data_IF_814541973576
#
_entry.id   IF_814541973576
#
_cell.length_a   1.000
_cell.length_b   1.000
_cell.length_c   1.000
_cell.angle_alpha   90.00
_cell.angle_beta   90.00
_cell.angle_gamma   90.00
#
_symmetry.space_group_name_H-M   'P 1'
#
loop_
_entity.id
_entity.type
_entity.pdbx_description
1 polymer ?
#
# COMPACT_ATOMS: atom_id res chain seq x y z
N UNK A 1 -1.50 -14.82 -10.33
CA UNK A 1 -1.81 -15.29 -11.56
C UNK A 1 -0.04 -15.22 -12.07
N UNK A 2 0.77 -16.41 -12.38
CA UNK A 2 1.65 -16.17 -13.40
C UNK A 2 1.41 -15.69 -14.84
N UNK A 3 1.65 -15.05 -15.70
CA UNK A 3 1.44 -15.11 -17.18
C UNK A 3 2.77 -14.99 -17.71
N UNK A 4 2.85 -15.86 -18.62
CA UNK A 4 4.28 -16.19 -19.39
C UNK A 4 3.80 -15.28 -20.70
N UNK A 5 5.16 -13.72 -20.90
CA UNK A 5 4.41 -12.88 -21.80
C UNK A 5 4.62 -13.67 -23.13
N UNK A 6 5.36 -14.62 -23.40
CA UNK A 6 5.75 -15.20 -24.92
C UNK A 6 4.78 -16.34 -25.37
N UNK A 7 4.53 -16.72 -24.44
CA UNK A 7 3.50 -18.26 -25.13
C UNK A 7 2.24 -17.64 -24.64
N UNK A 8 1.44 -16.47 -23.94
CA UNK A 8 0.54 -15.64 -23.90
C UNK A 8 0.02 -16.60 -22.56
N UNK A 9 -0.21 -17.81 -22.09
CA UNK A 9 -0.73 -18.48 -21.03
C UNK A 9 -0.52 -17.96 -19.68
N UNK A 10 -1.82 -18.06 -19.09
CA UNK A 10 -1.75 -17.73 -17.29
C UNK A 10 -2.02 -18.79 -16.79
N UNK A 11 -1.29 -19.13 -15.54
CA UNK A 11 -1.25 -20.30 -14.39
C UNK A 11 -1.68 -19.53 -13.17
N UNK A 12 -2.67 -20.35 -12.52
CA UNK A 12 -3.18 -19.82 -10.89
C UNK A 12 -1.93 -19.82 -10.17
N UNK A 13 -1.79 -19.12 -9.32
CA UNK A 13 -0.57 -19.31 -8.39
C UNK A 13 -1.23 -19.66 -7.22
N UNK A 14 -2.41 -19.41 -6.61
CA UNK A 14 -2.89 -19.76 -5.49
C UNK A 14 -4.42 -19.51 -5.60
N UNK A 15 -5.14 -20.38 -5.15
CA UNK A 15 -6.93 -20.38 -5.24
C UNK A 15 -7.27 -20.44 -3.95
N UNK A 16 -6.74 -20.02 -2.69
CA UNK A 16 -7.45 -20.19 -1.70
C UNK A 16 -8.02 -19.11 -1.38
N UNK A 17 -9.25 -18.85 -0.97
CA UNK A 17 -10.35 -18.74 -0.66
C UNK A 17 -10.27 -17.26 0.29
N UNK A 18 -9.25 -17.75 1.22
CA UNK A 18 -9.05 -16.82 2.24
C UNK A 18 -7.69 -15.67 1.97
N UNK A 19 -7.23 -15.53 0.41
CA UNK A 19 -6.52 -14.95 -0.27
C UNK A 19 -7.31 -13.85 -0.89
N UNK A 20 -7.18 -12.48 -0.54
CA UNK A 20 -7.76 -10.98 -1.17
C UNK A 20 -6.80 -10.36 -1.60
N UNK A 21 -5.41 -10.82 -1.95
CA UNK A 21 -4.60 -10.15 -2.37
C UNK A 21 -4.84 -8.45 -3.57
N UNK A 22 -4.78 -7.20 -2.82
CA UNK A 22 -5.54 -6.50 -2.89
C UNK A 22 -4.27 -5.45 -4.11
N UNK A 23 -3.12 -5.52 -3.94
CA UNK A 23 -1.89 -4.61 -4.52
C UNK A 23 -0.72 -5.95 -4.61
N UNK A 24 0.54 -5.37 -5.08
CA UNK A 24 1.45 -6.10 -5.42
C UNK A 24 2.44 -5.04 -5.46
N UNK A 25 4.05 -5.57 -5.04
CA UNK A 25 5.01 -4.48 -5.14
C UNK A 25 6.44 -5.38 -4.77
N UNK A 26 7.14 -5.33 -5.90
CA UNK A 26 8.37 -6.08 -5.31
C UNK A 26 9.54 -5.07 -4.44
N UNK A 27 10.18 -5.66 -3.59
CA UNK A 27 11.04 -4.86 -2.74
C UNK A 27 12.07 -4.54 -3.51
N UNK A 28 12.48 -3.68 -3.26
CA UNK A 28 13.97 -3.58 -3.40
C UNK A 28 15.40 -3.70 -3.07
N UNK A 29 14.77 -4.13 -2.03
CA UNK A 29 15.83 -5.35 -1.01
C UNK A 29 16.59 -6.47 -1.18
N UNK A 30 15.25 -7.40 -1.36
CA UNK A 30 15.31 -8.99 -1.83
C UNK A 30 14.61 -9.47 -3.09
N UNK A 31 14.05 -8.46 -3.96
CA UNK A 31 13.76 -8.77 -5.15
C UNK A 31 12.17 -9.28 -5.00
N UNK A 32 11.85 -10.39 -3.75
CA UNK A 32 10.65 -10.74 -3.46
C UNK A 32 9.50 -9.58 -4.02
N UNK A 33 8.48 -10.61 -4.24
CA UNK A 33 6.69 -9.59 -4.89
C UNK A 33 6.16 -9.95 -2.82
N UNK A 34 5.91 -8.71 -2.86
CA UNK A 34 5.48 -8.42 -1.23
C UNK A 34 3.47 -8.22 -1.98
N UNK A 35 3.35 -8.88 -1.02
CA UNK A 35 1.19 -8.84 -1.59
C UNK A 35 0.45 -8.60 -0.15
N UNK A 36 -0.40 -7.38 -0.35
CA UNK A 36 -0.90 -7.17 1.01
C UNK A 36 -2.82 -7.73 0.64
N UNK A 37 -2.97 -8.94 2.11
CA UNK A 37 -3.93 -9.83 1.97
C UNK A 37 -4.84 -8.46 2.42
N UNK A 38 -6.11 -8.48 1.92
CA UNK A 38 -7.11 -7.23 2.52
C UNK A 38 -7.93 -8.27 3.74
N UNK A 39 -7.26 -9.22 4.63
CA UNK A 39 -7.61 -9.73 5.52
C UNK A 39 -6.58 -9.57 6.32
N UNK A 40 -5.58 -8.72 6.60
CA UNK A 40 -5.06 -7.97 7.64
C UNK A 40 -3.56 -8.50 7.74
N UNK A 41 -2.97 -9.78 6.52
CA UNK A 41 -1.73 -9.91 6.61
C UNK A 41 -1.01 -9.37 5.59
N UNK A 42 0.41 -9.86 5.21
CA UNK A 42 1.38 -9.27 4.21
C UNK A 42 1.90 -10.48 3.65
N UNK A 43 1.91 -10.86 2.56
CA UNK A 43 2.39 -12.11 2.55
C UNK A 43 3.91 -12.05 1.35
N UNK A 44 5.22 -12.33 1.55
CA UNK A 44 5.99 -11.80 0.46
C UNK A 44 6.01 -13.38 -0.15
N UNK A 45 6.66 -13.46 -1.33
CA UNK A 45 6.64 -14.55 -2.35
C UNK A 45 7.91 -14.37 -2.94
N UNK A 46 8.58 -15.28 -3.64
CA UNK A 46 9.73 -15.16 -4.40
C UNK A 46 8.83 -14.41 -6.01
N UNK A 47 10.08 -14.10 -7.13
CA UNK A 47 9.51 -12.70 -7.92
C UNK A 47 8.66 -14.36 -8.81
N UNK A 48 9.11 -15.61 -8.99
CA UNK A 48 8.75 -16.93 -9.99
C UNK A 48 7.25 -17.24 -9.36
N UNK A 49 6.81 -16.81 -8.11
CA UNK A 49 5.71 -17.47 -7.20
C UNK A 49 5.71 -18.56 -6.39
N UNK A 50 7.11 -18.91 -5.79
CA UNK A 50 7.49 -19.51 -4.77
C UNK A 50 8.43 -19.20 -3.84
N UNK A 51 8.10 -20.27 -2.48
CA UNK A 51 8.55 -19.79 -0.96
C UNK A 51 7.66 -18.93 -0.53
N UNK A 52 6.15 -19.14 -0.65
CA UNK A 52 5.21 -17.53 0.43
C UNK A 52 5.50 -17.68 1.49
N UNK A 53 6.13 -16.57 2.06
CA UNK A 53 6.22 -16.26 3.63
C UNK A 53 5.68 -15.24 4.23
N UNK A 54 4.78 -15.04 5.16
CA UNK A 54 3.80 -14.30 6.07
C UNK A 54 5.22 -13.14 6.47
N UNK A 55 5.22 -12.16 5.91
CA UNK A 55 5.87 -11.01 6.11
C UNK A 55 5.39 -10.41 7.41
N UNK A 56 3.96 -9.81 7.97
CA UNK A 56 3.55 -9.40 8.54
C UNK A 56 2.11 -10.36 8.37
N UNK A 57 1.68 -10.34 10.26
CA UNK A 57 0.65 -10.35 10.68
C UNK A 57 -0.28 -9.76 12.01
N UNK A 58 -1.05 -9.84 12.30
CA UNK A 58 -1.24 -9.01 13.91
C UNK A 58 -2.25 -8.14 13.65
N UNK A 59 -2.41 -7.70 14.88
CA UNK A 59 -2.87 -6.01 14.96
C UNK A 59 -2.06 -4.76 15.08
N UNK A 60 -2.41 -4.01 14.24
CA UNK A 60 -1.37 -2.36 14.14
C UNK A 60 -2.75 -1.62 15.13
N UNK A 61 -2.05 -0.58 16.53
CA UNK A 61 -2.61 0.05 17.11
C UNK A 61 -4.36 -0.59 17.59
N UNK A 62 -4.14 -2.05 17.90
CA UNK A 62 -5.15 -2.44 18.73
C UNK A 62 -6.49 -3.00 17.53
N UNK A 63 -6.15 -3.25 16.65
CA UNK A 63 -7.28 -3.23 14.83
C UNK A 63 -6.48 -3.91 14.14
N UNK A 64 -6.72 -5.12 13.35
CA UNK A 64 -6.69 -5.78 12.41
C UNK A 64 -6.86 -4.60 10.93
N UNK A 65 -5.65 -5.06 10.12
CA UNK A 65 -5.97 -4.20 9.21
C UNK A 65 -6.45 -4.77 7.84
N UNK A 66 -7.18 -3.53 7.06
CA UNK A 66 -7.58 -4.06 5.83
C UNK A 66 -6.94 -3.19 4.54
N UNK A 67 -5.26 -3.86 4.37
CA UNK A 67 -4.69 -2.71 3.65
C UNK A 67 -5.30 -3.33 2.20
N UNK A 68 -4.73 -2.18 1.46
CA UNK A 68 -5.36 -2.28 -0.20
C UNK A 68 -4.27 -2.27 -1.06
N UNK A 69 -3.10 -0.85 -0.44
CA UNK A 69 -2.11 -0.60 -1.17
C UNK A 69 -0.18 -0.49 -0.55
N UNK A 70 0.57 -0.86 -1.25
CA UNK A 70 1.79 -0.37 -0.52
C UNK A 70 3.06 0.27 -1.31
N UNK A 71 3.80 0.86 -0.72
CA UNK A 71 4.98 1.65 -1.08
C UNK A 71 6.20 1.36 -0.32
N UNK A 72 7.73 0.93 -1.24
CA UNK A 72 8.38 0.77 -0.44
C UNK A 72 9.03 2.01 -0.30
N UNK A 73 9.64 2.37 0.68
CA UNK A 73 10.82 3.06 0.88
C UNK A 73 12.13 2.86 0.16
N UNK A 74 13.60 3.76 0.12
CA UNK A 74 14.40 3.11 -0.71
C UNK A 74 15.49 2.28 0.47
N UNK A 75 15.19 1.83 1.44
CA UNK A 75 15.53 1.19 2.79
C UNK A 75 14.73 0.01 2.94
N UNK A 76 14.18 -0.06 2.12
CA UNK A 76 12.76 -1.17 2.23
C UNK A 76 11.69 -1.63 3.16
N UNK A 77 11.34 -0.30 3.67
CA UNK A 77 10.36 -0.17 4.66
C UNK A 77 9.11 0.12 3.68
N UNK A 78 8.06 -0.86 4.43
CA UNK A 78 6.64 -0.28 3.46
C UNK A 78 5.77 0.40 4.30
N UNK A 79 5.12 1.22 3.38
CA UNK A 79 4.07 1.77 3.62
C UNK A 79 2.95 1.61 3.04
N UNK A 80 1.90 1.54 3.56
CA UNK A 80 0.64 0.72 4.02
C UNK A 80 -0.66 1.75 3.56
N UNK A 81 -1.71 1.62 2.83
CA UNK A 81 -2.89 2.12 2.65
C UNK A 81 -3.82 1.13 3.34
N UNK A 82 -4.40 1.81 4.72
CA UNK A 82 -5.10 0.70 5.11
C UNK A 82 -6.42 1.26 5.56
N UNK A 83 -8.27 1.17 4.98
CA UNK A 83 -9.16 1.03 4.99
C UNK A 83 -9.84 0.05 6.38
N UNK A 84 -9.09 -0.12 6.64
CA UNK A 84 -10.24 -0.40 8.64
C UNK A 84 -11.14 1.07 8.80
N UNK A 85 -11.83 0.60 8.86
CA UNK A 85 -13.38 1.56 9.58
C UNK A 85 -14.00 2.67 8.35
N UNK A 86 -12.80 2.43 7.43
CA UNK A 86 -13.23 3.73 6.20
C UNK A 86 -14.51 3.22 5.53
N UNK A 87 -15.01 2.14 5.69
CA UNK A 87 -16.04 1.39 4.68
C UNK A 87 -17.32 1.92 5.51
N UNK A 88 -17.54 2.22 6.74
CA UNK A 88 -18.57 2.62 7.74
C UNK A 88 -18.32 3.39 8.97
N UNK A 89 -19.08 4.43 9.48
CA UNK A 89 -19.34 4.92 8.10
C UNK A 89 -18.39 5.76 6.86
N UNK A 90 -19.02 5.61 5.57
CA UNK A 90 -18.15 5.65 4.36
C UNK A 90 -17.52 7.05 4.18
N UNK A 91 -18.32 8.52 5.16
CA UNK A 91 -18.01 9.48 4.97
C UNK A 91 -17.23 9.74 6.37
N UNK A 92 -16.63 9.30 7.37
CA UNK A 92 -16.12 9.46 8.28
C UNK A 92 -14.21 9.02 7.78
N UNK A 93 -13.05 10.14 7.89
CA UNK A 93 -11.78 10.04 7.74
C UNK A 93 -11.36 8.79 8.81
N UNK A 94 -11.43 7.44 8.49
CA UNK A 94 -11.14 6.34 9.67
C UNK A 94 -9.89 5.62 9.17
N UNK A 95 -9.24 5.47 7.71
CA UNK A 95 -8.18 5.10 7.63
C UNK A 95 -7.37 5.10 7.84
N UNK A 96 -6.13 4.36 7.97
CA UNK A 96 -4.79 4.55 8.17
C UNK A 96 -3.90 4.40 7.39
N UNK A 97 -3.02 5.03 7.64
CA UNK A 97 -1.57 4.82 6.98
C UNK A 97 -0.71 4.48 7.91
N UNK A 98 0.10 3.28 7.46
CA UNK A 98 0.89 2.24 8.22
C UNK A 98 2.39 1.98 7.74
N UNK A 99 3.21 2.37 8.37
CA UNK A 99 4.80 1.86 8.33
C UNK A 99 5.06 0.68 8.82
N UNK A 100 5.41 -0.19 8.02
CA UNK A 100 6.29 -1.66 8.59
C UNK A 100 7.68 -1.61 8.49
N UNK A 101 8.70 -1.76 8.86
CA UNK A 101 10.10 -1.97 9.20
C UNK A 101 10.11 -2.91 8.45
N UNK A 102 11.47 -2.73 7.31
CA UNK A 102 12.04 -3.67 6.42
C UNK A 102 11.99 -5.12 7.10
N UNK A 103 12.68 -5.22 8.19
CA UNK A 103 13.25 -6.09 8.38
C UNK A 103 12.20 -7.28 9.85
N UNK A 104 11.90 -6.42 10.32
CA UNK A 104 11.41 -6.99 11.68
C UNK A 104 9.62 -6.60 11.65
N UNK A 105 9.03 -6.08 10.58
CA UNK A 105 7.89 -6.06 10.07
C UNK A 105 7.38 -5.37 11.36
N UNK A 106 7.35 -4.14 12.31
CA UNK A 106 7.49 -3.48 13.60
C UNK A 106 6.93 -2.72 12.70
N UNK A 107 5.61 -2.45 13.29
CA UNK A 107 4.61 -1.37 12.75
C UNK A 107 4.73 -0.12 13.45
N UNK A 108 4.58 1.05 12.72
CA UNK A 108 4.62 2.74 13.27
C UNK A 108 3.31 3.41 11.98
N UNK A 109 3.22 4.62 12.46
CA UNK A 109 2.23 5.43 11.89
C UNK A 109 0.88 5.47 12.13
N UNK A 110 0.10 4.57 12.64
CA UNK A 110 -1.36 4.65 12.96
C UNK A 110 -1.92 6.16 13.44
N UNK A 111 -1.36 7.21 13.37
CA UNK A 111 -2.07 8.64 14.04
C UNK A 111 -2.42 9.21 13.33
N UNK A 112 -2.53 9.45 11.80
CA UNK A 112 -3.24 10.74 11.06
C UNK A 112 -4.10 9.32 10.49
N UNK A 113 -5.67 10.19 10.23
CA UNK A 113 -6.64 9.33 9.60
C UNK A 113 -7.34 10.29 8.55
N UNK A 114 -7.31 9.38 7.60
CA UNK A 114 -7.68 9.79 5.98
C UNK A 114 -9.04 8.80 5.42
N UNK A 115 -9.88 10.05 4.46
CA UNK A 115 -10.96 9.19 4.25
C UNK A 115 -10.62 8.16 3.11
N UNK A 116 -10.87 6.92 3.30
CA UNK A 116 -10.64 5.68 2.86
C UNK A 116 -9.31 6.08 1.64
N UNK A 117 -8.39 5.53 2.48
CA UNK A 117 -7.09 5.73 1.38
C UNK A 117 -7.06 4.43 0.87
N UNK A 118 -6.47 4.62 -0.44
CA UNK A 118 -6.82 3.54 -1.48
C UNK A 118 -4.89 3.69 -1.86
N UNK A 119 -4.78 4.26 -2.99
CA UNK A 119 -3.75 3.77 -4.06
C UNK A 119 -2.40 4.95 -3.24
N UNK A 120 -1.03 3.86 -3.10
CA UNK A 120 0.31 4.62 -2.06
C UNK A 120 1.14 4.88 -3.37
N UNK A 121 1.83 6.08 -3.52
CA UNK A 121 3.21 6.15 -3.90
C UNK A 121 3.96 7.00 -3.20
N UNK A 122 5.53 6.44 -3.42
CA UNK A 122 6.43 7.51 -3.00
C UNK A 122 6.39 8.98 -3.95
N UNK A 123 6.87 10.03 -3.64
CA UNK A 123 7.05 11.07 -4.23
C UNK A 123 8.48 10.61 -5.22
N UNK A 124 9.15 10.96 -6.08
CA UNK A 124 10.33 10.73 -6.65
C UNK A 124 11.50 10.84 -5.77
N UNK A 125 11.74 11.59 -4.72
CA UNK A 125 12.43 11.90 -3.76
C UNK A 125 12.40 11.45 -2.29
N UNK A 126 11.71 10.12 -2.41
CA UNK A 126 11.00 10.08 -1.26
C UNK A 126 10.78 10.82 -0.07
N UNK A 127 10.91 12.08 -0.26
CA UNK A 127 10.33 13.11 0.85
C UNK A 127 9.40 12.80 1.48
N UNK A 128 8.24 12.21 0.88
CA UNK A 128 6.90 12.10 1.34
C UNK A 128 5.79 11.28 0.12
N UNK A 129 4.52 10.96 0.34
CA UNK A 129 3.51 9.80 -0.20
C UNK A 129 2.49 10.89 -1.11
N UNK A 130 1.97 10.51 -1.90
CA UNK A 130 1.29 10.48 -2.70
C UNK A 130 0.09 9.81 -2.52
N UNK A 131 -1.18 9.57 -2.18
CA UNK A 131 -2.48 8.69 -1.92
C UNK A 131 -3.91 9.32 -2.30
N UNK A 132 -4.32 8.24 -3.02
CA UNK A 132 -5.63 8.66 -3.33
C UNK A 132 -6.47 7.96 -2.05
N UNK A 133 -7.64 9.22 -2.04
CA UNK A 133 -8.48 9.11 -0.82
C UNK A 133 -10.12 9.04 -1.60
N UNK A 134 -10.84 7.91 -1.44
CA UNK A 134 -11.72 7.41 -2.58
C UNK A 134 -12.39 8.55 -2.42
N UNK A 135 -13.18 8.24 -0.94
CA UNK A 135 -14.75 8.92 -0.28
C UNK A 135 -14.19 10.61 -0.12
N UNK A 136 -13.17 10.81 -0.56
CA UNK A 136 -12.76 12.21 -0.56
C UNK A 136 -12.96 13.12 -2.00
N UNK A 137 -12.98 12.29 -3.07
CA UNK A 137 -12.46 12.42 -4.36
C UNK A 137 -11.23 13.29 -4.15
N UNK A 138 -9.93 12.77 -3.46
CA UNK A 138 -8.60 13.85 -4.02
C UNK A 138 -7.49 12.92 -4.01
N UNK A 139 -6.50 13.31 -4.52
CA UNK A 139 -5.27 12.85 -4.47
C UNK A 139 -4.42 14.18 -2.99
N UNK A 140 -4.14 12.88 -1.75
CA UNK A 140 -3.74 14.10 -0.92
C UNK A 140 -2.01 13.76 -0.82
N UNK A 141 -1.23 14.93 -0.58
CA UNK A 141 0.28 15.26 -0.35
C UNK A 141 0.73 14.87 1.21
N UNK A 142 1.15 13.65 1.57
CA UNK A 142 1.70 13.07 2.83
C UNK A 142 3.48 13.27 3.33
N UNK A 143 3.99 14.42 3.88
CA UNK A 143 5.31 15.03 4.12
C UNK A 143 5.86 13.89 4.98
N UNK A 144 6.71 13.24 4.77
CA UNK A 144 7.31 12.72 6.05
C UNK A 144 8.42 13.45 6.79
N UNK A 145 8.46 12.85 7.54
CA UNK A 145 9.72 12.62 8.97
C UNK A 145 11.21 12.09 7.67
N UNK A 146 12.27 12.41 8.54
CA UNK A 146 13.61 12.39 7.90
C UNK A 146 13.57 10.36 8.07
N UNK A 147 13.12 10.39 9.65
CA UNK A 147 13.01 8.24 9.68
C UNK A 147 12.20 8.05 8.87
N UNK A 148 10.94 8.57 7.96
CA UNK A 148 9.67 7.76 7.79
C UNK A 148 8.85 7.38 8.66
N UNK A 149 9.26 7.56 9.98
CA UNK A 149 8.15 7.26 11.32
C UNK A 149 6.52 8.19 11.41
N UNK A 150 7.14 9.62 10.88
CA UNK A 150 5.54 10.37 11.29
C UNK A 150 5.44 11.39 9.75
N UNK A 151 4.03 11.11 9.94
CA UNK A 151 3.57 12.37 8.97
C UNK A 151 3.69 14.09 9.51
N UNK A 152 4.66 14.48 8.90
CA UNK A 152 4.83 16.27 9.05
C UNK A 152 3.71 17.08 9.23
N UNK A 153 3.45 16.98 7.97
CA UNK A 153 2.39 17.76 7.04
C UNK A 153 1.47 16.93 6.01
N UNK A 154 0.28 17.03 5.75
CA UNK A 154 -1.00 16.33 5.13
C UNK A 154 -1.65 17.73 4.96
N UNK A 155 -1.51 17.26 3.24
CA UNK A 155 -2.78 18.23 2.63
C UNK A 155 -3.49 17.66 1.62
N UNK A 156 -4.69 18.05 1.00
CA UNK A 156 -5.18 17.70 -0.50
C UNK A 156 -4.22 18.49 -1.34
N UNK A 157 -3.56 17.72 -2.79
CA UNK A 157 -3.14 18.16 -3.42
C UNK A 157 -3.98 18.88 -5.17
N UNK A 158 -4.57 17.54 -5.12
CA UNK A 158 -5.65 17.67 -6.18
C UNK A 158 -7.09 16.91 -5.61
N UNK A 159 -7.84 17.88 -6.00
CA UNK A 159 -9.45 17.98 -6.00
C UNK A 159 -9.66 17.21 -7.23
N UNK A 160 -10.73 16.01 -7.47
CA UNK A 160 -11.22 15.41 -8.72
C UNK A 160 -12.58 15.62 -8.42
N UNK A 161 -13.64 16.09 -9.44
CA UNK A 161 -14.77 15.98 -9.88
C UNK A 161 -15.25 15.42 -10.53
N UNK A 162 -15.28 13.84 -9.96
CA UNK A 162 -15.64 12.84 -11.19
C UNK A 162 -17.37 12.52 -10.75
N UNK A 163 -17.85 13.67 -10.83
CA UNK A 163 -19.17 13.65 -10.36
C UNK A 163 -20.25 12.11 -9.46
N UNK A 164 -20.66 11.42 -9.83
CA UNK A 164 -21.07 10.33 -9.16
C UNK A 164 -20.03 8.85 -9.51
N UNK A 165 -19.02 9.29 -9.66
CA UNK A 165 -17.39 8.56 -9.86
C UNK A 165 -16.59 8.76 -8.73
N UNK A 166 -15.40 7.92 -8.18
CA UNK A 166 -14.88 8.40 -7.42
C UNK A 166 -13.41 7.75 -7.84
N UNK A 167 -12.50 8.44 -7.02
CA UNK A 167 -10.79 8.29 -7.17
C UNK A 167 -10.36 6.95 -6.67
N UNK A 168 -9.87 5.91 -7.49
CA UNK A 168 -9.86 4.90 -7.29
C UNK A 168 -7.91 4.80 -6.75
N UNK A 169 -7.31 4.01 -7.39
CA UNK A 169 -6.18 3.83 -7.34
C UNK A 169 -5.49 4.58 -8.00
N UNK A 170 -3.95 5.03 -7.45
CA UNK A 170 -2.64 5.62 -8.13
C UNK A 170 -1.37 5.11 -7.92
N UNK A 171 -0.62 5.13 -8.66
CA UNK A 171 0.74 4.16 -8.89
C UNK A 171 1.42 5.46 -9.61
N UNK A 172 2.43 5.69 -9.01
CA UNK A 172 3.75 6.27 -9.74
C UNK A 172 5.04 5.40 -9.18
N UNK A 173 5.55 5.20 -10.46
CA UNK A 173 7.07 4.52 -10.59
C UNK A 173 8.27 6.14 -10.38
N UNK A 174 8.72 6.12 -9.29
CA UNK A 174 10.13 6.45 -9.74
C UNK A 174 11.03 6.49 -11.35
N UNK A 175 10.76 7.11 -11.85
CA UNK A 175 11.74 7.03 -13.18
C UNK A 175 13.23 6.75 -12.76
N UNK A 176 13.72 5.54 -12.55
CA UNK A 176 15.28 4.95 -12.45
C UNK A 176 15.86 5.83 -14.20
N UNK A 177 16.51 6.59 -14.03
CA UNK A 177 17.17 6.75 -15.19
C UNK A 177 17.81 5.57 -15.94
N UNK A 178 17.68 4.73 -16.69
CA UNK A 178 18.01 3.52 -17.29
C UNK A 178 19.59 4.34 -18.08
N UNK A 179 20.57 3.28 -16.75
CA UNK A 179 22.11 4.08 -17.17
C UNK A 179 22.41 2.65 -18.15
#
# INVERSE_FOLDING_TARGET
>A
MAIDLVSRRARTISTDDTIAFTSAQFSPIDGRLYLPNFHGSLVSVTADGHDPQVFFSGPVAGATMNPDDISFDTAGNLYITDTTGAQNPYWKPQGRHVRLEGHTAEATGAGLRTAYPNGLAFTPGFEGLWVSHNTANQIGYLRLSEDGREVMTAHPAIHVSGGGGQVDSWQSTPTGTCM
#
